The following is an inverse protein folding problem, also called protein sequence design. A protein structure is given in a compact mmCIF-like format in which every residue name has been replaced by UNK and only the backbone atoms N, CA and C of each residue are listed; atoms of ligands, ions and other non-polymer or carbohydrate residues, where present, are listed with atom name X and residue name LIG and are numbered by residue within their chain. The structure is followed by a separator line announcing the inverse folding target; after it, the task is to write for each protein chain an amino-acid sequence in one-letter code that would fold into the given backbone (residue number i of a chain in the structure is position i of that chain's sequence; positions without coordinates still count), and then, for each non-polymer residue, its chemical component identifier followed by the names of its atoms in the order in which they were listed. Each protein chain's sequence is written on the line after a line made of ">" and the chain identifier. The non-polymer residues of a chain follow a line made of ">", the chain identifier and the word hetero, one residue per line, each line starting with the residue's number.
data_IF_952967968467
#
_entry.id   IF_952967968467
#
_cell.length_a   1.000
_cell.length_b   1.000
_cell.length_c   1.000
_cell.angle_alpha   90.00
_cell.angle_beta   90.00
_cell.angle_gamma   90.00
#
_symmetry.space_group_name_H-M   'P 1'
#
loop_
_entity.id
_entity.type
_entity.pdbx_description
1 polymer ?
#
# COMPACT_ATOMS: atom_id res chain seq x y z
N UNK A 1 -43.39 52.97 -30.48
CA UNK A 1 -42.72 52.55 -29.31
C UNK A 1 -41.94 50.77 -29.72
N UNK A 2 -40.88 50.75 -29.98
CA UNK A 2 -40.14 49.20 -30.14
C UNK A 2 -39.53 48.55 -28.78
N UNK A 3 -40.66 47.27 -28.56
CA UNK A 3 -40.82 46.59 -27.41
C UNK A 3 -39.14 45.67 -27.75
N UNK A 4 -37.86 46.35 -26.84
CA UNK A 4 -37.35 45.28 -26.61
C UNK A 4 -36.73 44.27 -25.52
N UNK A 5 -36.84 43.02 -26.06
CA UNK A 5 -37.12 41.36 -25.82
C UNK A 5 -35.82 41.40 -25.23
N UNK A 6 -35.67 41.31 -23.63
CA UNK A 6 -34.60 40.85 -23.08
C UNK A 6 -34.05 39.43 -22.95
N UNK A 7 -33.47 38.53 -24.16
CA UNK A 7 -33.62 37.22 -23.30
C UNK A 7 -32.06 36.94 -22.64
N UNK A 8 -32.48 36.31 -21.29
CA UNK A 8 -31.87 36.05 -20.26
C UNK A 8 -31.61 34.44 -20.39
N UNK A 9 -30.48 34.79 -21.00
CA UNK A 9 -29.47 32.97 -21.08
C UNK A 9 -29.37 32.66 -19.57
N UNK A 10 -30.10 31.98 -19.02
CA UNK A 10 -29.66 31.08 -17.84
C UNK A 10 -28.59 29.81 -18.13
N UNK A 11 -27.31 30.25 -17.91
CA UNK A 11 -26.26 29.30 -17.70
C UNK A 11 -26.34 28.53 -16.68
N UNK A 12 -27.14 26.97 -17.25
CA UNK A 12 -27.20 25.84 -15.92
C UNK A 12 -25.39 24.82 -16.23
N UNK A 13 -24.74 26.07 -15.15
CA UNK A 13 -23.58 25.28 -15.09
C UNK A 13 -23.83 24.18 -13.89
N UNK A 14 -23.89 22.69 -14.87
CA UNK A 14 -23.59 21.35 -13.79
C UNK A 14 -22.61 21.47 -13.33
N UNK A 15 -22.77 21.42 -12.10
CA UNK A 15 -21.40 21.41 -10.92
C UNK A 15 -21.83 20.04 -10.85
N UNK A 16 -20.94 18.73 -11.92
CA UNK A 16 -20.40 18.07 -11.48
C UNK A 16 -19.68 17.68 -9.92
N UNK A 17 -20.62 17.45 -9.21
CA UNK A 17 -19.67 17.07 -7.99
C UNK A 17 -19.05 15.55 -7.97
N UNK A 18 -17.74 15.31 -8.18
CA UNK A 18 -16.66 14.42 -8.61
C UNK A 18 -16.97 13.86 -6.74
N UNK A 19 -17.90 12.54 -6.53
CA UNK A 19 -17.77 11.59 -5.31
C UNK A 19 -16.95 11.12 -5.43
N UNK A 20 -15.77 10.99 -4.56
CA UNK A 20 -14.92 9.63 -4.44
C UNK A 20 -15.40 8.65 -4.35
N UNK A 21 -14.71 7.75 -4.86
CA UNK A 21 -15.08 6.07 -4.87
C UNK A 21 -15.22 5.91 -3.24
N UNK A 22 -15.92 4.81 -2.76
CA UNK A 22 -16.09 4.32 -1.16
C UNK A 22 -14.95 3.14 -1.36
N UNK A 23 -14.36 2.93 -0.19
CA UNK A 23 -13.83 2.05 0.19
C UNK A 23 -14.15 0.23 -0.11
N UNK A 24 -13.81 -0.52 0.01
CA UNK A 24 -14.26 -2.11 -0.15
C UNK A 24 -13.11 -3.04 0.43
N UNK A 25 -14.23 -4.16 0.69
CA UNK A 25 -12.58 -5.19 1.03
C UNK A 25 -12.29 -5.52 0.00
N UNK A 26 -11.03 -5.85 0.59
CA UNK A 26 -9.32 -6.17 -0.51
C UNK A 26 -8.99 -4.91 -1.28
N UNK A 27 -9.20 -3.22 -0.83
CA UNK A 27 -8.74 -2.78 -1.40
C UNK A 27 -7.13 -2.65 -0.67
N UNK A 28 -6.15 -1.63 -1.21
CA UNK A 28 -4.82 -1.66 -1.05
C UNK A 28 -4.61 -0.43 -0.44
N UNK A 29 -4.02 0.13 0.65
CA UNK A 29 -3.66 1.36 0.91
C UNK A 29 -2.07 1.12 1.07
N UNK A 30 -1.59 2.46 0.08
CA UNK A 30 0.00 2.25 -0.09
C UNK A 30 0.46 3.72 0.36
N UNK A 31 1.60 3.72 1.39
CA UNK A 31 2.20 4.76 2.30
C UNK A 31 3.41 5.04 1.53
N UNK A 32 3.37 6.64 1.69
CA UNK A 32 4.48 6.97 1.08
C UNK A 32 5.73 7.19 1.72
N UNK A 33 6.95 7.37 1.67
CA UNK A 33 7.99 7.70 2.75
C UNK A 33 7.91 8.83 3.53
N UNK A 34 8.34 8.49 4.74
CA UNK A 34 8.43 9.39 6.00
C UNK A 34 9.70 9.73 6.54
N UNK A 35 9.74 10.32 7.86
CA UNK A 35 10.65 10.45 8.58
C UNK A 35 11.30 9.20 8.58
N UNK A 36 12.74 8.56 9.22
CA UNK A 36 13.70 7.78 9.73
C UNK A 36 14.30 7.12 8.77
N UNK A 37 15.49 5.83 9.21
CA UNK A 37 16.58 5.36 8.13
C UNK A 37 15.50 4.39 7.28
N UNK A 38 14.75 3.44 7.90
CA UNK A 38 14.00 2.55 8.04
C UNK A 38 13.43 2.82 6.44
N UNK A 39 12.10 4.22 6.45
CA UNK A 39 11.43 4.37 5.44
C UNK A 39 12.22 5.10 4.07
N UNK A 40 13.62 5.41 4.70
CA UNK A 40 14.77 6.41 3.13
C UNK A 40 15.42 4.85 3.03
N UNK A 41 15.66 3.82 3.48
CA UNK A 41 16.29 2.26 2.98
C UNK A 41 15.34 2.23 1.97
N UNK A 42 14.17 1.78 2.55
CA UNK A 42 13.10 1.12 1.34
C UNK A 42 13.40 2.15 0.15
N UNK A 43 12.86 3.45 0.63
CA UNK A 43 12.39 4.46 -0.91
C UNK A 43 13.43 4.55 -1.64
N UNK A 44 15.18 4.39 -0.94
CA UNK A 44 16.05 4.68 -1.94
C UNK A 44 16.10 3.39 -2.93
N UNK A 45 16.53 2.09 -2.22
CA UNK A 45 16.23 0.68 -2.91
C UNK A 45 15.09 0.36 -4.10
N UNK A 46 14.08 0.78 -3.31
CA UNK A 46 13.03 0.46 -4.77
C UNK A 46 12.24 1.70 -5.03
N UNK A 47 13.25 2.74 -5.37
CA UNK A 47 13.21 3.73 -5.66
C UNK A 47 11.95 3.87 -7.23
N UNK A 48 11.17 4.27 -7.19
CA UNK A 48 10.23 4.36 -8.36
C UNK A 48 10.82 6.26 -8.97
N UNK A 49 10.30 6.35 -10.65
CA UNK A 49 10.40 7.27 -11.14
C UNK A 49 8.80 8.26 -10.71
N UNK A 50 8.29 7.44 -9.35
CA UNK A 50 6.85 7.91 -9.32
C UNK A 50 6.76 9.29 -8.36
N UNK A 51 5.96 10.12 -8.41
CA UNK A 51 5.82 11.35 -7.31
C UNK A 51 5.63 11.16 -5.59
N UNK A 52 5.43 9.68 -5.67
CA UNK A 52 5.18 9.18 -4.11
C UNK A 52 6.20 8.22 -3.77
N UNK A 53 7.42 7.61 -3.33
CA UNK A 53 8.07 6.80 -3.15
C UNK A 53 7.20 6.42 -1.93
N UNK A 54 6.59 4.74 -2.32
CA UNK A 54 5.56 4.15 -1.69
C UNK A 54 7.01 2.99 -0.97
N UNK A 55 6.39 2.94 1.02
CA UNK A 55 7.20 2.27 1.41
C UNK A 55 6.58 1.23 2.06
N UNK A 56 5.32 1.11 2.76
CA UNK A 56 4.89 0.56 2.94
C UNK A 56 3.14 0.45 2.32
N UNK A 57 2.68 -0.87 2.94
CA UNK A 57 0.83 -1.38 2.09
C UNK A 57 0.51 -2.08 3.33
N UNK A 58 -1.26 -1.69 3.41
CA UNK A 58 -1.72 -2.31 4.54
C UNK A 58 -2.71 -2.77 2.97
N UNK A 59 -3.77 -3.77 4.14
CA UNK A 59 -5.14 -4.44 2.94
C UNK A 59 -6.25 -3.89 3.85
N UNK A 60 -7.53 -2.96 3.58
CA UNK A 60 -8.65 -2.48 3.62
C UNK A 60 -9.34 -3.69 4.28
N UNK A 61 -10.70 -3.40 4.95
CA UNK A 61 -11.26 -4.51 5.61
C UNK A 61 -12.42 -3.58 6.20
N UNK A 62 -13.55 -3.42 5.32
CA UNK A 62 -14.97 -2.76 5.48
C UNK A 62 -15.70 -3.63 6.42
N UNK A 63 -15.87 -3.33 7.96
CA UNK A 63 -16.75 -4.40 8.88
C UNK A 63 -18.09 -3.74 8.44
N UNK A 64 -18.19 -2.27 8.31
CA UNK A 64 -19.72 -1.49 8.43
C UNK A 64 -19.55 -0.66 7.57
N UNK A 65 -20.87 0.36 7.90
CA UNK A 65 -20.86 1.68 6.81
C UNK A 65 -19.73 2.50 7.67
N UNK A 66 -19.54 2.68 8.86
CA UNK A 66 -18.11 3.35 9.74
C UNK A 66 -17.41 2.50 10.34
N UNK A 67 -16.51 1.91 10.24
CA UNK A 67 -16.29 0.08 10.78
C UNK A 67 -15.14 -0.36 9.46
N UNK A 68 -14.23 0.75 9.23
CA UNK A 68 -13.04 0.24 8.38
C UNK A 68 -11.68 -0.03 9.60
N UNK A 69 -11.08 -1.05 9.12
CA UNK A 69 -9.71 -1.35 9.11
C UNK A 69 -9.19 -1.46 8.27
N UNK A 70 -7.40 -1.25 8.71
CA UNK A 70 -6.41 -1.71 7.76
C UNK A 70 -5.92 -3.35 8.38
N UNK A 71 -5.87 -4.17 7.90
CA UNK A 71 -5.23 -5.36 8.45
C UNK A 71 -3.36 -4.58 7.53
N UNK A 72 -2.27 -5.08 8.33
CA UNK A 72 -0.36 -4.47 8.38
C UNK A 72 0.56 -5.42 8.68
N UNK A 73 1.16 -5.81 8.20
CA UNK A 73 2.46 -6.05 8.99
C UNK A 73 3.17 -4.71 9.39
N UNK A 74 3.24 -4.55 10.52
CA UNK A 74 3.92 -3.11 10.97
C UNK A 74 5.19 -4.04 11.81
N UNK A 75 6.26 -2.26 11.66
CA UNK A 75 7.86 -3.12 12.04
C UNK A 75 7.62 -3.40 13.38
N UNK A 76 6.94 -2.59 13.92
CA UNK A 76 7.11 -2.57 15.62
C UNK A 76 6.38 -3.18 16.01
N UNK A 77 4.98 -3.98 15.92
CA UNK A 77 4.18 -5.21 16.35
C UNK A 77 3.95 -6.02 15.59
N UNK A 78 4.62 -6.26 14.17
CA UNK A 78 3.94 -7.67 13.50
C UNK A 78 2.67 -7.40 12.87
N UNK A 79 1.77 -8.74 12.15
CA UNK A 79 0.43 -8.48 11.50
C UNK A 79 -0.58 -8.05 12.67
N UNK A 80 -0.97 -7.08 12.25
CA UNK A 80 -2.42 -6.55 13.08
C UNK A 80 -3.40 -5.99 12.04
N UNK A 81 -4.71 -5.84 13.03
CA UNK A 81 -5.96 -4.96 12.60
C UNK A 81 -5.69 -3.53 13.36
N UNK A 82 -5.82 -2.94 12.71
CA UNK A 82 -6.05 -1.06 13.45
C UNK A 82 -7.10 -0.58 12.50
N UNK A 83 -7.97 0.71 13.37
CA UNK A 83 -8.74 1.41 13.18
C UNK A 83 -8.02 2.50 12.26
N UNK A 84 -9.21 2.59 11.02
CA UNK A 84 -8.64 3.18 9.73
C UNK A 84 -8.48 4.33 9.96
N UNK A 85 -8.80 5.07 10.79
CA UNK A 85 -8.54 6.38 10.98
C UNK A 85 -7.11 6.62 12.18
N UNK A 86 -6.66 5.71 13.14
CA UNK A 86 -5.83 5.43 13.66
C UNK A 86 -4.47 5.18 12.84
N UNK A 87 -4.96 4.21 12.07
CA UNK A 87 -4.01 4.11 10.67
C UNK A 87 -3.50 5.54 9.86
N UNK A 88 -4.44 6.33 9.84
CA UNK A 88 -4.36 7.71 8.89
C UNK A 88 -3.86 8.75 9.85
N UNK A 89 -3.91 8.28 10.75
CA UNK A 89 -3.20 9.60 11.99
C UNK A 89 -1.58 9.23 12.12
N UNK A 90 -1.56 7.78 12.01
CA UNK A 90 0.06 7.05 12.06
C UNK A 90 1.32 7.33 10.72
N UNK A 91 0.35 8.12 9.58
CA UNK A 91 0.81 8.05 8.31
C UNK A 91 1.59 8.80 8.40
N UNK A 92 2.83 9.28 7.16
CA UNK A 92 3.54 10.31 6.85
C UNK A 92 2.61 11.54 6.58
N UNK A 93 2.91 12.63 6.68
CA UNK A 93 2.07 14.03 6.17
C UNK A 93 2.90 15.03 5.50
N UNK A 94 2.74 15.93 4.43
CA UNK A 94 3.35 16.82 3.60
C UNK A 94 2.05 18.00 3.67
N UNK A 95 2.41 18.92 3.83
CA UNK A 95 2.03 20.23 4.03
C UNK A 95 0.37 19.79 4.74
N UNK A 96 0.39 19.19 5.72
CA UNK A 96 -0.72 18.88 6.34
C UNK A 96 -1.48 17.03 5.78
N UNK A 97 -1.48 16.78 4.45
CA UNK A 97 -2.06 15.54 3.70
C UNK A 97 -0.92 14.37 3.82
N UNK A 98 -1.77 13.18 4.39
CA UNK A 98 -1.84 11.90 4.46
C UNK A 98 -0.59 11.74 2.94
N UNK A 99 0.47 10.87 2.93
CA UNK A 99 0.99 10.32 1.88
C UNK A 99 0.99 9.27 1.90
N UNK A 100 -0.49 8.57 1.14
CA UNK A 100 -1.16 7.96 0.54
C UNK A 100 -1.96 7.55 -0.50
N UNK A 101 -1.31 6.46 -0.89
CA UNK A 101 -2.60 6.12 -2.10
C UNK A 101 -3.05 4.65 -2.06
N UNK A 102 -4.74 5.09 -2.53
CA UNK A 102 -5.64 3.50 -2.66
C UNK A 102 -5.42 2.64 -4.25
N UNK A 103 -5.70 1.36 -3.98
CA UNK A 103 -5.66 0.85 -4.87
C UNK A 103 -6.49 -0.06 -4.70
N UNK A 104 -6.94 -0.69 -6.13
CA UNK A 104 -8.07 -1.71 -6.16
C UNK A 104 -7.52 -3.35 -7.13
N UNK A 105 -8.38 -4.08 -7.24
CA UNK A 105 -8.27 -4.75 -8.38
C UNK A 105 -8.89 -4.69 -9.14
N UNK A 106 -8.65 -5.07 -10.55
CA UNK A 106 -9.55 -4.19 -11.82
C UNK A 106 -10.38 -5.23 -11.94
N UNK A 107 -10.37 -7.00 -11.87
CA UNK A 107 -11.27 -7.48 -12.15
C UNK A 107 -11.99 -7.62 -10.85
N UNK A 108 -13.32 -8.66 -10.74
CA UNK A 108 -13.69 -9.25 -9.72
C UNK A 108 -13.22 -10.31 -9.56
N UNK A 109 -12.87 -10.35 -8.06
CA UNK A 109 -11.81 -11.28 -7.10
C UNK A 109 -12.79 -11.61 -6.01
N UNK A 110 -12.53 -12.92 -4.82
CA UNK A 110 -12.82 -13.38 -4.18
C UNK A 110 -12.00 -12.57 -2.67
N UNK A 111 -12.25 -11.42 -2.55
CA UNK A 111 -11.91 -10.40 -1.65
C UNK A 111 -11.87 -11.09 -0.02
N UNK A 112 -13.50 -11.46 -0.22
CA UNK A 112 -13.60 -12.03 1.23
C UNK A 112 -12.00 -13.54 1.50
N UNK A 113 -11.78 -13.99 0.69
CA UNK A 113 -10.88 -15.12 0.68
C UNK A 113 -9.37 -14.44 1.40
N UNK A 114 -9.29 -13.30 0.40
CA UNK A 114 -7.92 -12.27 0.88
C UNK A 114 -7.55 -12.27 2.13
N UNK A 115 -9.25 -11.26 2.51
CA UNK A 115 -9.27 -10.75 4.13
C UNK A 115 -8.76 -11.78 4.76
N UNK A 116 -9.82 -13.08 5.36
CA UNK A 116 -9.10 -14.31 5.35
C UNK A 116 -7.96 -14.92 5.66
N UNK A 117 -7.39 -14.75 4.45
CA UNK A 117 -6.30 -15.28 4.40
C UNK A 117 -5.01 -14.12 5.01
N UNK A 118 -5.22 -13.28 5.33
CA UNK A 118 -4.83 -11.91 5.60
C UNK A 118 -4.52 -12.24 7.26
N UNK A 119 -5.95 -11.91 7.62
CA UNK A 119 -6.46 -12.45 9.28
C UNK A 119 -5.37 -13.75 9.84
N UNK A 120 -5.41 -15.02 9.16
CA UNK A 120 -4.16 -15.92 9.10
C UNK A 120 -3.17 -15.45 9.80
N UNK A 121 -3.03 -14.70 9.36
CA UNK A 121 -1.66 -13.99 9.59
C UNK A 121 -1.24 -13.15 11.66
N UNK A 122 -2.45 -12.63 11.99
CA UNK A 122 -2.66 -12.21 12.60
C UNK A 122 -1.72 -12.16 14.23
N UNK A 123 -0.44 -11.14 14.61
CA UNK A 123 0.40 -11.46 15.88
C UNK A 123 1.08 -11.95 15.47
N UNK A 124 1.67 -12.64 13.65
CA UNK A 124 3.05 -13.27 13.37
C UNK A 124 3.63 -11.87 13.53
N UNK A 125 5.27 -12.24 13.87
CA UNK A 125 5.80 -10.94 14.15
C UNK A 125 6.02 -10.42 12.27
N UNK A 126 7.00 -9.18 12.26
CA UNK A 126 7.65 -8.83 11.47
C UNK A 126 8.99 -8.95 10.55
N UNK A 127 8.86 -9.71 9.73
CA UNK A 127 9.93 -10.31 8.79
C UNK A 127 11.15 -8.86 8.82
N UNK A 128 12.26 -8.85 9.48
CA UNK A 128 13.33 -8.42 9.19
C UNK A 128 14.23 -9.25 8.65
N UNK A 129 14.28 -10.33 7.90
CA UNK A 129 15.30 -10.63 7.40
C UNK A 129 14.78 -10.66 5.55
N UNK A 130 13.73 -10.89 5.53
CA UNK A 130 13.17 -10.51 4.18
C UNK A 130 13.08 -12.12 3.62
N UNK A 131 12.82 -12.99 4.33
CA UNK A 131 13.38 -14.55 3.71
C UNK A 131 11.57 -15.39 3.18
N UNK A 132 11.68 -16.09 2.34
CA UNK A 132 10.10 -17.15 1.82
C UNK A 132 10.50 -17.93 3.04
N UNK A 133 9.37 -18.29 3.53
CA UNK A 133 8.66 -19.75 3.75
C UNK A 133 9.68 -19.70 5.46
N UNK A 134 9.41 -18.68 5.93
CA UNK A 134 9.30 -18.78 7.60
C UNK A 134 7.85 -18.21 8.20
N UNK A 135 8.18 -18.05 9.62
CA UNK A 135 7.00 -17.75 10.60
C UNK A 135 6.99 -16.13 10.46
N UNK A 136 7.45 -15.21 10.19
CA UNK A 136 7.40 -14.13 9.96
C UNK A 136 6.56 -13.43 8.93
N UNK A 137 6.61 -12.34 8.52
CA UNK A 137 5.86 -11.65 7.67
C UNK A 137 6.52 -10.03 7.68
N UNK A 138 6.19 -9.62 6.22
CA UNK A 138 6.65 -7.79 5.96
C UNK A 138 5.20 -7.45 5.16
N UNK A 139 5.12 -6.26 5.41
CA UNK A 139 3.76 -5.66 4.96
C UNK A 139 3.67 -5.85 3.45
N UNK A 140 4.60 -5.76 2.10
CA UNK A 140 4.06 -6.49 0.60
C UNK A 140 4.07 -7.79 0.82
N UNK A 141 4.84 -8.97 1.37
CA UNK A 141 4.52 -10.07 1.79
C UNK A 141 3.14 -10.48 2.41
N UNK A 142 2.65 -9.97 2.68
CA UNK A 142 1.55 -10.23 4.02
C UNK A 142 -0.01 -9.95 2.77
N UNK A 143 0.23 -9.34 1.65
CA UNK A 143 -0.49 -9.18 0.46
C UNK A 143 -0.29 -10.06 -0.49
N UNK A 144 1.10 -10.37 -0.87
CA UNK A 144 1.52 -11.47 -1.87
C UNK A 144 0.87 -12.69 -1.46
N UNK A 145 0.93 -13.35 0.02
CA UNK A 145 0.41 -14.22 0.25
C UNK A 145 -1.02 -14.38 0.71
N UNK A 146 -2.04 -12.84 1.11
CA UNK A 146 -2.93 -13.04 1.08
C UNK A 146 -3.90 -13.02 -0.25
N UNK A 147 -3.19 -12.56 -1.66
CA UNK A 147 -4.12 -12.95 -2.77
C UNK A 147 -3.51 -13.76 -3.31
N UNK A 148 -4.61 -14.86 -3.27
CA UNK A 148 -4.82 -16.18 -3.87
C UNK A 148 -5.87 -16.32 -4.91
N UNK A 149 -6.01 -16.67 -6.09
CA UNK A 149 -7.20 -16.99 -6.70
C UNK A 149 -7.70 -18.04 -6.44
N UNK A 150 -8.61 -18.56 -6.88
CA UNK A 150 -9.59 -20.00 -6.40
C UNK A 150 -8.85 -20.68 -6.17
N UNK A 151 -8.28 -20.96 -7.39
CA UNK A 151 -7.12 -22.23 -6.94
C UNK A 151 -5.79 -22.15 -5.91
N UNK A 152 -5.83 -21.17 -5.29
CA UNK A 152 -4.60 -21.09 -4.57
C UNK A 152 -3.13 -20.31 -5.34
N UNK A 153 -3.42 -20.18 -6.22
CA UNK A 153 -2.51 -19.29 -7.55
C UNK A 153 -2.28 -17.70 -6.43
N UNK A 154 -0.61 -17.26 -6.66
CA UNK A 154 -0.73 -16.05 -6.43
C UNK A 154 -0.99 -15.04 -7.30
N UNK A 155 -1.64 -13.71 -7.16
CA UNK A 155 -2.46 -13.23 -7.92
C UNK A 155 -1.44 -11.93 -8.48
N UNK A 156 0.03 -11.56 -7.41
CA UNK A 156 0.93 -10.64 -7.65
C UNK A 156 2.08 -11.78 -7.99
N UNK A 157 3.01 -11.05 -8.34
CA UNK A 157 3.84 -11.70 -9.25
C UNK A 157 5.87 -11.75 -8.07
N UNK A 158 6.55 -12.68 -7.95
CA UNK A 158 7.63 -11.99 -7.23
C UNK A 158 8.83 -11.91 -7.65
N UNK A 159 9.27 -10.65 -7.43
CA UNK A 159 10.53 -9.89 -8.55
C UNK A 159 11.82 -10.13 -7.42
N UNK A 160 12.97 -9.96 -8.14
CA UNK A 160 14.50 -9.88 -7.16
C UNK A 160 14.70 -8.58 -6.42
N UNK A 161 14.55 -9.05 -4.84
CA UNK A 161 15.14 -7.88 -3.98
C UNK A 161 15.85 -7.19 -4.28
N UNK A 162 15.72 -5.88 -4.35
CA UNK A 162 17.10 -4.80 -4.40
C UNK A 162 17.00 -4.44 -3.18
N UNK A 163 18.32 -3.94 -2.64
CA UNK A 163 18.38 -3.38 -1.38
C UNK A 163 19.63 -1.99 -1.54
N UNK A 164 19.96 -2.19 -2.91
CA UNK A 164 20.59 -1.12 -3.30
C UNK A 164 19.98 0.08 -3.57
N UNK A 165 21.04 1.40 -3.46
CA UNK A 165 20.63 2.54 -4.42
C UNK A 165 20.72 2.71 -5.41
N UNK A 166 20.22 3.65 -6.57
CA UNK A 166 20.00 3.37 -7.89
C UNK A 166 21.81 3.63 -8.39
N UNK A 167 22.81 4.38 -7.77
CA UNK A 167 24.19 4.09 -8.00
C UNK A 167 24.87 2.98 -7.39
N UNK A 168 24.38 1.80 -6.89
CA UNK A 168 24.94 0.65 -7.00
C UNK A 168 25.41 0.04 -5.28
N UNK A 169 25.62 1.61 -4.36
CA UNK A 169 25.69 1.69 -3.02
C UNK A 169 24.18 1.11 -2.31
N UNK A 170 24.91 0.54 -1.35
CA UNK A 170 24.23 0.13 0.01
C UNK A 170 23.82 0.88 0.99
N UNK A 171 22.42 1.33 0.97
CA UNK A 171 22.36 2.27 2.32
C UNK A 171 22.91 1.65 3.31
N UNK A 172 23.32 2.46 4.48
CA UNK A 172 23.62 2.32 5.91
C UNK A 172 22.95 0.96 6.81
N UNK A 173 21.95 1.89 6.18
CA UNK A 173 20.32 1.03 7.13
C UNK A 173 20.63 -0.45 7.00
N UNK A 174 20.61 -0.94 5.85
CA UNK A 174 20.76 -2.39 5.46
C UNK A 174 21.72 -2.73 5.90
N UNK A 175 23.36 -2.23 5.58
CA UNK A 175 24.14 -3.25 6.29
C UNK A 175 24.25 -3.19 8.09
N UNK A 176 23.97 -2.32 8.86
CA UNK A 176 23.50 -2.04 10.03
C UNK A 176 22.68 -3.40 10.90
N UNK A 177 21.94 -3.01 9.92
CA UNK A 177 20.49 -3.98 10.00
C UNK A 177 20.74 -5.73 9.89
N UNK A 178 21.44 -6.12 8.56
CA UNK A 178 22.35 -7.11 8.60
C UNK A 178 22.93 -7.59 9.24
N UNK A 179 24.04 -6.85 9.58
CA UNK A 179 25.03 -7.10 10.40
C UNK A 179 24.66 -7.95 11.68
N UNK A 180 23.69 -7.06 12.34
CA UNK A 180 22.79 -7.22 13.35
C UNK A 180 22.22 -8.35 13.77
N UNK A 181 21.80 -8.82 12.74
CA UNK A 181 20.60 -10.00 12.41
C UNK A 181 21.42 -11.63 12.33
N UNK A 182 23.22 -11.10 11.85
CA UNK A 182 23.95 -12.17 11.57
C UNK A 182 24.22 -12.79 10.37
N UNK A 183 23.33 -11.99 9.21
CA UNK A 183 23.09 -12.87 8.44
C UNK A 183 23.24 -11.97 7.00
N UNK A 184 23.56 -12.34 5.23
CA UNK A 184 23.73 -11.51 4.24
C UNK A 184 22.67 -10.78 4.16
N UNK A 185 22.43 -9.63 3.41
CA UNK A 185 21.85 -9.27 2.79
C UNK A 185 20.90 -9.90 1.53
N UNK A 186 19.91 -9.90 1.87
CA UNK A 186 19.14 -11.25 0.72
C UNK A 186 18.65 -10.86 -0.87
N UNK A 187 19.83 -10.20 -0.82
CA UNK A 187 19.98 -9.46 -2.78
C UNK A 187 19.69 -10.49 -3.60
N UNK A 188 18.68 -9.64 -4.61
CA UNK A 188 18.09 -10.58 -5.73
C UNK A 188 17.28 -11.77 -5.46
N UNK A 189 17.03 -12.25 -3.63
CA UNK A 189 15.93 -12.96 -3.73
C UNK A 189 14.57 -13.17 -4.36
N UNK A 190 13.92 -13.75 -4.61
CA UNK A 190 12.69 -13.50 -5.11
C UNK A 190 11.72 -13.06 -3.90
N UNK A 191 11.12 -12.05 -3.80
CA UNK A 191 10.38 -10.92 -2.76
C UNK A 191 9.26 -10.11 -3.59
N UNK A 192 9.36 -9.48 -2.87
CA UNK A 192 7.61 -7.99 -2.92
C UNK A 192 8.48 -6.68 -2.44
N UNK A 193 8.09 -5.57 -3.20
CA UNK A 193 7.89 -4.38 -2.04
C UNK A 193 6.75 -3.51 -2.78
N UNK A 194 6.95 -2.72 -1.98
CA UNK A 194 5.26 -1.99 -2.24
C UNK A 194 5.19 -0.93 -3.16
N UNK A 195 6.14 -0.42 -3.68
CA UNK A 195 6.83 0.15 -5.13
C UNK A 195 6.08 -0.64 -6.23
N UNK A 196 6.83 -1.81 -6.18
CA UNK A 196 6.21 -2.83 -7.65
C UNK A 196 4.98 -3.41 -7.49
N UNK A 197 4.74 -3.77 -6.25
CA UNK A 197 3.07 -3.89 -6.06
C UNK A 197 1.81 -2.95 -6.66
N UNK A 198 2.23 -1.63 -6.43
CA UNK A 198 1.38 -0.56 -6.86
C UNK A 198 1.56 -0.43 -8.64
N UNK A 199 2.69 -1.28 -9.14
CA UNK A 199 2.63 -0.88 -10.59
C UNK A 199 2.13 -2.33 -11.55
N UNK A 200 1.18 -3.25 -10.41
CA UNK A 200 0.92 -4.25 -11.11
C UNK A 200 -0.49 -4.32 -11.78
N UNK A 201 -0.30 -4.51 -13.06
CA UNK A 201 -1.60 -4.56 -13.73
C UNK A 201 -2.82 -4.91 -13.79
N UNK A 202 -3.34 -5.89 -12.62
CA UNK A 202 -4.37 -6.10 -11.43
C UNK A 202 -4.25 -4.60 -11.20
N UNK A 203 -3.90 -3.89 -10.82
CA UNK A 203 -4.66 -2.75 -9.85
C UNK A 203 -4.81 -1.69 -10.79
N UNK A 204 -5.92 -0.74 -9.99
CA UNK A 204 -6.11 0.39 -10.61
C UNK A 204 -6.19 1.44 -9.46
N UNK A 205 -5.73 2.69 -10.00
CA UNK A 205 -5.94 3.76 -8.52
C UNK A 205 -7.13 4.17 -8.34
N UNK A 206 -7.58 4.34 -6.87
CA UNK A 206 -9.15 4.83 -6.79
C UNK A 206 -8.64 6.19 -6.31
N UNK A 207 -9.72 7.17 -6.21
CA UNK A 207 -10.09 8.35 -5.93
C UNK A 207 -11.32 8.52 -4.67
N UNK A 208 -10.28 8.56 -3.27
CA UNK A 208 -10.82 8.40 -2.22
C UNK A 208 -10.55 9.39 -1.62
N UNK A 209 -11.59 10.39 -0.54
CA UNK A 209 -11.80 11.69 0.03
C UNK A 209 -11.28 11.10 1.54
N UNK A 210 -10.45 11.92 2.09
CA UNK A 210 -10.28 11.56 3.39
C UNK A 210 -11.29 12.06 4.87
#
# INVERSE_FOLDING_TARGET
>A
MKKELTFIVISLVAIFSFKGEELRNGDLIFVGEGGGDFSKAISISTSSSDSIKLVHVGIIEVCGKDDIKVIEASPEVGVREIAFEKFIESVPKIDGYPQIIFMRLIQDFPVEKCILNAKSYLGKPYDWWYLPENDKIYCSELVYESYLDETGTHIFELTPMNFRAPDGSMPKFWIELFDKLGEPVPEGLPGTNPSDLSKSSVLRKIEYEL
#
